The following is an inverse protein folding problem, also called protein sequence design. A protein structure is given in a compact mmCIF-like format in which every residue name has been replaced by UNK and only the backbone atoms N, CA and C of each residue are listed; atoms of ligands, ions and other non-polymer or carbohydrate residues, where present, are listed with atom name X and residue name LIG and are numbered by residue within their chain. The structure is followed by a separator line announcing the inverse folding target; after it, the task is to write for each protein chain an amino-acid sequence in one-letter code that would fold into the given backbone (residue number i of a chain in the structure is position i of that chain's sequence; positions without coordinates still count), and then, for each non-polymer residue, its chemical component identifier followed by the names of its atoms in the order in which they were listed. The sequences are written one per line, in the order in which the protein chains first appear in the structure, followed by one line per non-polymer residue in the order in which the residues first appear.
data_IF_823649338310
#
_entry.id   IF_823649338310
#
_cell.length_a   1.000
_cell.length_b   1.000
_cell.length_c   1.000
_cell.angle_alpha   90.00
_cell.angle_beta   90.00
_cell.angle_gamma   90.00
#
_symmetry.space_group_name_H-M   'P 1'
#
loop_
_entity.id
_entity.type
_entity.pdbx_description
1 polymer ?
#
# COMPACT_ATOMS: atom_id res chain seq x y z
N UNK A 1 -9.89 1.42 -27.17
CA UNK A 1 -8.48 1.85 -26.34
C UNK A 1 -9.34 2.54 -25.03
N UNK A 2 -9.34 2.07 -23.76
CA UNK A 2 -9.31 2.89 -22.94
C UNK A 2 -8.63 4.25 -22.99
N UNK A 3 -9.21 5.62 -23.31
CA UNK A 3 -8.76 6.92 -22.69
C UNK A 3 -8.38 7.34 -21.55
N UNK A 4 -7.40 7.79 -21.11
CA UNK A 4 -6.85 8.46 -20.42
C UNK A 4 -8.02 9.43 -19.39
N UNK A 5 -8.89 9.79 -20.13
CA UNK A 5 -9.99 10.82 -19.75
C UNK A 5 -11.36 9.13 -19.00
N UNK A 6 -11.06 8.16 -19.78
CA UNK A 6 -12.09 7.23 -18.75
C UNK A 6 -11.60 6.58 -17.73
N UNK A 7 -10.16 6.47 -17.55
CA UNK A 7 -9.58 6.16 -16.36
C UNK A 7 -10.19 7.53 -15.51
N UNK A 8 -9.56 8.83 -15.39
CA UNK A 8 -9.84 9.80 -14.52
C UNK A 8 -11.95 9.63 -13.99
N UNK A 9 -12.38 9.28 -14.86
CA UNK A 9 -13.73 9.70 -14.67
C UNK A 9 -14.36 8.22 -14.31
N UNK A 10 -13.70 7.06 -14.31
CA UNK A 10 -13.65 5.89 -13.46
C UNK A 10 -13.63 5.69 -12.03
N UNK A 11 -12.22 6.31 -11.87
CA UNK A 11 -11.44 6.79 -10.83
C UNK A 11 -12.11 7.55 -9.89
N UNK A 12 -12.70 8.80 -10.64
CA UNK A 12 -13.79 10.15 -9.88
C UNK A 12 -15.02 9.19 -8.98
N UNK A 13 -15.57 8.34 -9.94
CA UNK A 13 -16.75 7.70 -9.30
C UNK A 13 -16.57 7.21 -8.47
N UNK A 14 -15.20 5.69 -8.46
CA UNK A 14 -15.21 4.90 -7.44
C UNK A 14 -14.80 5.24 -6.32
N UNK A 15 -13.71 6.73 -6.43
CA UNK A 15 -13.71 7.59 -4.90
C UNK A 15 -14.80 8.08 -4.41
N UNK A 16 -15.56 8.77 -5.03
CA UNK A 16 -17.09 9.29 -4.41
C UNK A 16 -17.75 8.22 -4.34
N UNK A 17 -18.42 6.93 -5.05
CA UNK A 17 -19.11 6.13 -3.81
C UNK A 17 -18.53 5.46 -2.69
N UNK A 18 -16.66 5.51 -2.37
CA UNK A 18 -16.06 5.17 -1.23
C UNK A 18 -16.41 6.22 -0.26
N UNK A 19 -16.71 7.44 -0.49
CA UNK A 19 -16.51 8.57 0.47
C UNK A 19 -18.11 8.42 1.50
N UNK A 20 -19.24 7.49 1.11
CA UNK A 20 -20.31 7.53 1.74
C UNK A 20 -19.91 6.84 3.39
N UNK A 21 -20.44 7.73 4.15
CA UNK A 21 -19.76 7.48 5.61
C UNK A 21 -20.60 8.74 6.47
N UNK A 22 -21.02 8.02 7.63
CA UNK A 22 -21.45 9.20 8.39
C UNK A 22 -20.50 9.19 10.09
N UNK A 23 -19.52 8.71 9.38
CA UNK A 23 -18.52 8.81 10.39
C UNK A 23 -17.21 10.08 9.74
N UNK A 24 -15.97 10.54 10.70
CA UNK A 24 -15.08 11.16 10.58
C UNK A 24 -14.10 9.89 9.80
N UNK A 25 -13.63 10.91 8.32
CA UNK A 25 -13.22 9.88 7.37
C UNK A 25 -11.63 10.65 7.16
N UNK A 26 -10.65 9.85 6.45
CA UNK A 26 -9.34 10.65 6.08
C UNK A 26 -8.88 9.74 4.85
N UNK A 27 -7.75 10.41 4.54
CA UNK A 27 -7.21 9.69 3.35
C UNK A 27 -5.46 9.34 3.92
N UNK A 28 -5.13 8.37 3.70
CA UNK A 28 -3.22 8.39 3.74
C UNK A 28 -2.59 8.58 2.50
N UNK A 29 -1.98 9.42 2.37
CA UNK A 29 -1.28 9.97 1.71
C UNK A 29 0.35 10.01 1.77
N UNK A 30 1.06 8.96 1.27
CA UNK A 30 2.55 8.89 0.92
C UNK A 30 3.60 10.23 0.09
N UNK A 31 2.82 11.07 -0.46
CA UNK A 31 3.29 11.82 -1.49
C UNK A 31 3.52 10.87 -2.90
N UNK A 32 3.27 8.82 -2.87
CA UNK A 32 3.29 8.54 -4.07
C UNK A 32 2.52 9.05 -5.60
N UNK A 33 2.18 8.34 -6.62
CA UNK A 33 1.06 8.93 -7.59
C UNK A 33 -0.22 8.39 -7.23
N UNK A 34 -0.26 7.42 -6.68
CA UNK A 34 -1.71 6.41 -6.35
C UNK A 34 -2.50 7.35 -4.79
N UNK A 35 -1.78 7.25 -3.86
CA UNK A 35 -1.97 7.68 -2.48
C UNK A 35 -2.45 9.38 -3.25
N UNK A 36 -1.94 10.64 -3.74
CA UNK A 36 -1.94 11.92 -4.12
C UNK A 36 -3.51 11.85 -4.94
N UNK A 37 -3.61 10.83 -6.37
CA UNK A 37 -4.81 11.16 -7.11
C UNK A 37 -5.87 10.63 -5.61
N UNK A 38 -5.94 9.85 -5.37
CA UNK A 38 -6.94 9.39 -4.04
C UNK A 38 -7.26 10.51 -3.69
N UNK A 39 -6.42 11.24 -2.48
CA UNK A 39 -6.10 12.59 -2.13
C UNK A 39 -6.79 13.25 -3.04
N UNK A 40 -6.23 14.13 -4.26
CA UNK A 40 -6.85 15.02 -5.09
C UNK A 40 -8.36 15.01 -5.68
N UNK A 41 -9.05 13.50 -5.80
CA UNK A 41 -9.94 13.23 -5.79
C UNK A 41 -11.00 13.44 -4.94
N UNK A 42 -10.49 13.05 -4.09
CA UNK A 42 -11.10 12.93 -2.46
C UNK A 42 -11.55 14.63 -1.84
N UNK A 43 -10.24 15.12 -1.92
CA UNK A 43 -10.55 16.46 -1.99
C UNK A 43 -11.49 17.27 -2.98
N UNK A 44 -12.00 16.90 -3.30
CA UNK A 44 -12.41 17.50 -4.80
C UNK A 44 -14.31 17.87 -4.41
N UNK A 45 -14.52 16.42 -3.76
CA UNK A 45 -15.87 15.85 -3.28
C UNK A 45 -16.33 16.00 -1.68
N UNK A 46 -15.14 16.47 -0.55
CA UNK A 46 -15.12 16.08 0.71
C UNK A 46 -15.74 17.25 1.32
N UNK A 47 -16.19 18.55 0.37
CA UNK A 47 -17.06 19.22 0.98
C UNK A 47 -18.29 19.32 1.19
N UNK A 48 -19.30 18.24 0.07
CA UNK A 48 -20.44 17.99 -0.01
C UNK A 48 -20.65 16.49 0.54
N UNK A 49 -22.41 16.42 1.27
CA UNK A 49 -22.58 14.83 1.34
C UNK A 49 -23.22 14.23 -0.17
N UNK A 50 -22.40 13.09 0.40
CA UNK A 50 -22.38 12.27 -0.55
C UNK A 50 -23.82 10.92 -0.53
N UNK A 51 -24.49 10.89 0.57
CA UNK A 51 -25.34 10.73 1.02
C UNK A 51 -26.65 11.34 0.41
N UNK A 52 -26.45 12.62 0.36
CA UNK A 52 -27.70 13.70 0.02
C UNK A 52 -27.66 14.27 -1.54
N UNK A 53 -26.71 12.94 -2.52
CA UNK A 53 -26.45 13.75 -3.79
C UNK A 53 -25.91 14.81 -4.11
N UNK A 54 -24.80 14.93 -3.13
CA UNK A 54 -23.78 16.13 -2.97
C UNK A 54 -24.17 17.81 -2.80
N UNK A 55 -25.96 17.27 -2.22
CA UNK A 55 -27.11 18.52 -1.87
C UNK A 55 -26.30 19.56 -0.72
N UNK A 56 -26.18 18.75 0.39
CA UNK A 56 -26.01 19.53 1.74
C UNK A 56 -24.46 19.72 1.71
N UNK A 57 -23.71 20.66 2.50
CA UNK A 57 -22.60 20.50 2.84
C UNK A 57 -22.13 19.49 4.05
N UNK A 58 -21.24 18.95 3.62
CA UNK A 58 -20.60 17.86 4.56
C UNK A 58 -20.34 18.75 6.36
N UNK A 59 -20.37 17.91 7.13
CA UNK A 59 -20.12 17.99 8.37
C UNK A 59 -18.58 17.69 9.09
N UNK A 60 -17.86 17.34 8.44
CA UNK A 60 -16.68 16.74 8.18
C UNK A 60 -15.93 17.86 6.81
N UNK A 61 -15.95 18.98 6.85
CA UNK A 61 -15.49 19.63 5.58
C UNK A 61 -14.40 19.95 5.17
N UNK A 62 -13.64 19.43 6.24
CA UNK A 62 -11.85 19.82 6.19
C UNK A 62 -11.17 18.19 5.61
N UNK A 63 -10.82 18.29 4.83
CA UNK A 63 -10.05 16.78 4.49
C UNK A 63 -8.34 16.47 5.53
N UNK A 64 -9.00 15.65 5.94
CA UNK A 64 -7.44 15.04 6.82
C UNK A 64 -6.81 13.85 6.13
N UNK A 65 -5.34 14.26 6.27
CA UNK A 65 -4.15 13.24 5.49
C UNK A 65 -3.43 13.35 6.50
N UNK A 66 -3.05 11.74 6.12
CA UNK A 66 -2.62 10.85 7.42
C UNK A 66 -1.08 10.25 6.53
N UNK A 67 -0.16 11.32 7.08
CA UNK A 67 1.85 10.07 6.49
C UNK A 67 2.21 9.80 7.63
N UNK A 68 3.27 8.00 7.69
CA UNK A 68 3.81 8.35 8.41
C UNK A 68 5.64 7.62 8.21
N UNK A 69 6.47 8.05 8.82
CA UNK A 69 7.56 7.51 8.28
C UNK A 69 8.71 8.02 9.76
N UNK A 70 9.99 7.29 9.33
CA UNK A 70 11.06 7.71 10.39
C UNK A 70 11.39 9.23 10.05
N UNK A 71 11.99 10.01 10.63
CA UNK A 71 12.22 11.31 11.10
C UNK A 71 13.44 12.01 9.51
N UNK A 72 13.34 12.36 8.72
CA UNK A 72 13.48 12.61 7.40
C UNK A 72 13.29 11.59 6.34
N UNK A 73 12.33 11.16 6.36
CA UNK A 73 11.52 9.95 5.22
C UNK A 73 11.15 10.82 4.53
N UNK A 74 11.58 10.63 3.17
CA UNK A 74 11.06 10.85 1.71
C UNK A 74 10.09 11.40 1.60
N UNK A 75 8.95 10.30 1.69
CA UNK A 75 7.34 9.89 1.57
C UNK A 75 6.62 11.14 3.13
N UNK A 76 7.47 11.23 3.97
CA UNK A 76 6.69 12.77 4.58
C UNK A 76 6.89 13.91 4.25
N UNK A 77 7.83 14.27 3.38
CA UNK A 77 8.36 15.07 2.71
C UNK A 77 7.74 15.14 1.65
N UNK A 78 6.82 14.27 0.70
CA UNK A 78 6.71 14.70 -0.78
C UNK A 78 5.11 14.14 -0.14
N UNK A 79 4.75 13.87 1.16
CA UNK A 79 3.65 13.76 1.40
C UNK A 79 2.98 15.22 1.88
N UNK A 80 3.65 16.04 2.98
CA UNK A 80 3.77 17.80 2.79
C UNK A 80 3.48 18.29 1.83
N UNK A 81 4.22 18.27 0.70
CA UNK A 81 4.29 18.97 -0.65
C UNK A 81 2.45 18.69 -0.95
N UNK A 82 2.21 17.56 -1.46
CA UNK A 82 0.54 17.32 -1.79
C UNK A 82 -0.14 17.36 -1.13
N UNK A 83 -0.21 17.79 -0.04
CA UNK A 83 -0.88 17.97 1.04
C UNK A 83 -1.12 19.90 1.30
N UNK A 84 0.27 20.50 0.97
CA UNK A 84 0.16 22.06 0.51
C UNK A 84 -0.61 22.36 -0.70
N UNK A 85 -0.17 21.54 -1.45
CA UNK A 85 -1.50 21.52 -2.79
C UNK A 85 -2.62 21.45 -2.85
N UNK A 86 -2.82 20.71 -2.17
CA UNK A 86 -4.68 20.27 -1.81
C UNK A 86 -5.12 20.89 -0.87
N UNK A 87 -4.36 21.65 -0.38
CA UNK A 87 -4.96 22.26 1.59
C UNK A 87 -5.70 21.34 2.46
N UNK A 88 -4.78 20.75 2.58
CA UNK A 88 -5.38 19.27 3.36
C UNK A 88 -5.11 19.96 4.97
N UNK A 89 -5.83 18.98 5.74
CA UNK A 89 -5.51 19.17 7.33
C UNK A 89 -4.32 18.02 7.62
N UNK A 90 -3.41 18.05 6.70
CA UNK A 90 -1.92 17.11 7.07
C UNK A 90 -1.52 16.69 8.65
N UNK A 91 -1.58 15.35 8.52
CA UNK A 91 -1.13 14.81 9.67
C UNK A 91 0.47 13.86 9.41
N UNK A 92 1.40 14.50 9.45
CA UNK A 92 2.57 13.56 9.11
C UNK A 92 2.70 12.81 10.69
N UNK A 93 2.70 11.90 10.59
CA UNK A 93 3.70 11.13 12.07
C UNK A 93 5.25 10.84 11.92
N UNK A 94 5.73 10.67 13.25
CA UNK A 94 7.10 9.77 13.29
C UNK A 94 7.18 8.78 14.07
N UNK A 95 7.77 8.02 13.44
CA UNK A 95 7.89 6.68 14.74
C UNK A 95 9.12 6.51 14.69
N UNK A 96 9.96 5.86 15.50
CA UNK A 96 10.88 5.28 16.02
C UNK A 96 11.18 4.01 15.67
N UNK A 97 12.66 3.31 15.28
CA UNK A 97 12.93 2.47 15.36
C UNK A 97 12.18 1.15 15.95
N UNK A 98 12.89 1.64 17.61
CA UNK A 98 12.51 1.27 18.30
C UNK A 98 10.88 1.07 18.78
N UNK A 99 10.01 1.89 18.29
CA UNK A 99 8.65 1.34 18.26
C UNK A 99 8.20 0.77 17.65
N UNK A 100 8.66 0.56 16.31
CA UNK A 100 8.63 -0.45 15.06
C UNK A 100 8.67 -1.95 15.65
N UNK A 101 10.13 -2.04 16.07
CA UNK A 101 10.83 -3.28 16.81
C UNK A 101 9.57 -3.84 17.57
N UNK A 102 9.39 -2.82 18.63
CA UNK A 102 8.22 -3.42 19.81
C UNK A 102 7.10 -3.77 19.18
N UNK A 103 6.73 -2.97 18.16
CA UNK A 103 5.19 -3.29 17.77
C UNK A 103 5.14 -5.12 16.60
N UNK A 104 6.75 -5.08 16.24
CA UNK A 104 6.64 -6.41 15.36
C UNK A 104 6.02 -7.51 15.84
N UNK A 105 5.62 -8.31 17.33
CA UNK A 105 5.03 -9.35 17.31
C UNK A 105 3.38 -9.17 17.48
N UNK A 106 2.73 -7.83 17.33
CA UNK A 106 1.47 -7.29 17.21
C UNK A 106 1.14 -7.47 16.39
N UNK A 107 2.02 -6.58 15.18
CA UNK A 107 1.71 -6.99 14.14
C UNK A 107 1.55 -8.46 13.00
N UNK A 108 2.61 -8.76 13.61
CA UNK A 108 1.95 -10.39 13.23
C UNK A 108 1.33 -11.13 13.44
N UNK A 109 0.56 -10.91 14.91
CA UNK A 109 -0.75 -11.13 15.35
C UNK A 109 -1.69 -10.87 14.64
N UNK A 110 -1.84 -9.41 14.07
CA UNK A 110 -2.76 -8.85 13.47
C UNK A 110 -2.71 -9.23 12.13
N UNK A 111 -1.66 -9.40 11.61
CA UNK A 111 -1.83 -9.71 10.08
C UNK A 111 -2.05 -10.86 9.75
N UNK A 112 -1.55 -12.12 10.29
CA UNK A 112 -1.24 -13.29 10.53
C UNK A 112 -0.35 -13.90 9.37
N UNK A 113 0.58 -12.90 9.38
CA UNK A 113 1.91 -13.78 7.83
C UNK A 113 3.21 -13.48 8.84
N UNK A 114 4.04 -14.40 8.21
CA UNK A 114 5.04 -14.42 8.44
C UNK A 114 5.66 -13.77 7.01
N UNK A 115 5.25 -13.40 6.24
CA UNK A 115 6.03 -12.59 4.72
C UNK A 115 6.77 -11.37 5.31
N UNK A 116 8.04 -11.63 4.46
CA UNK A 116 8.98 -10.88 5.29
C UNK A 116 8.36 -8.82 4.53
N UNK A 117 7.95 -9.12 3.66
CA UNK A 117 7.30 -7.62 2.81
C UNK A 117 6.47 -7.49 3.13
N UNK A 118 5.22 -7.80 3.60
CA UNK A 118 4.04 -7.81 4.29
C UNK A 118 4.44 -7.21 5.82
N UNK A 119 5.25 -8.10 6.71
CA UNK A 119 5.22 -7.46 8.09
C UNK A 119 5.84 -6.09 7.61
N UNK A 120 7.19 -5.85 6.76
CA UNK A 120 7.65 -4.77 6.97
C UNK A 120 6.98 -3.74 6.83
N UNK A 121 5.65 -3.83 5.64
CA UNK A 121 5.16 -2.51 5.45
C UNK A 121 4.21 -2.41 5.85
N UNK A 122 3.55 -3.60 7.04
CA UNK A 122 2.76 -3.62 7.86
C UNK A 122 2.78 -2.90 8.95
N UNK A 123 4.40 -2.71 9.36
CA UNK A 123 4.28 -2.32 10.39
C UNK A 123 3.99 -0.56 10.76
N UNK A 124 4.89 0.10 10.06
CA UNK A 124 4.31 1.72 9.91
C UNK A 124 2.89 1.52 9.95
N UNK A 125 2.29 1.13 8.79
CA UNK A 125 0.31 1.00 8.52
C UNK A 125 0.11 0.59 9.97
N UNK A 126 0.17 -0.05 10.66
CA UNK A 126 -0.41 -0.63 12.36
C UNK A 126 0.39 0.11 12.99
N UNK A 127 0.98 1.41 13.02
CA UNK A 127 1.26 2.20 14.40
C UNK A 127 0.38 3.65 13.59
N UNK A 128 0.45 3.91 12.16
CA UNK A 128 -0.34 5.06 11.42
C UNK A 128 -2.05 5.01 12.07
N UNK A 129 -2.52 3.52 11.57
CA UNK A 129 -4.05 3.45 12.24
C UNK A 129 -3.99 3.71 13.57
N UNK A 130 -3.04 3.97 14.63
CA UNK A 130 -3.41 3.62 15.71
C UNK A 130 -3.13 5.49 16.14
N UNK A 131 -2.26 6.18 15.54
CA UNK A 131 -2.41 7.97 15.59
C UNK A 131 -3.72 8.35 14.90
N UNK A 132 -4.15 7.55 13.85
CA UNK A 132 -5.81 8.03 13.52
C UNK A 132 -6.47 7.64 13.64
N UNK A 133 -6.77 6.57 14.81
CA UNK A 133 -7.97 6.32 15.87
C UNK A 133 -8.20 6.96 16.64
N UNK A 134 -6.56 7.65 17.77
CA UNK A 134 -6.71 8.45 18.86
C UNK A 134 -7.37 9.60 18.40
N UNK A 135 -6.98 10.11 16.93
CA UNK A 135 -7.61 11.59 16.92
C UNK A 135 -9.39 10.94 16.24
N UNK A 136 -10.10 10.19 16.52
CA UNK A 136 -11.11 10.10 16.23
C UNK A 136 -11.72 9.58 14.84
N UNK A 137 -10.56 9.36 13.86
CA UNK A 137 -10.74 8.81 12.46
C UNK A 137 -11.29 8.03 12.46
N UNK A 138 -12.55 7.56 11.72
CA UNK A 138 -12.83 6.04 11.75
C UNK A 138 -12.32 5.14 10.66
N UNK A 139 -12.73 5.66 9.31
CA UNK A 139 -12.15 5.47 8.23
C UNK A 139 -11.36 5.97 7.16
N UNK A 140 -10.04 5.51 6.43
CA UNK A 140 -9.45 6.29 5.76
C UNK A 140 -9.61 5.53 4.17
N UNK A 141 -9.42 6.52 3.05
CA UNK A 141 -9.41 6.24 1.54
C UNK A 141 -7.55 5.40 1.66
N UNK A 142 -7.12 4.69 0.74
CA UNK A 142 -5.82 4.56 0.18
C UNK A 142 -5.43 4.07 -1.05
N UNK A 143 -4.67 4.43 -1.78
CA UNK A 143 -3.72 4.02 -2.94
C UNK A 143 -3.35 2.12 -3.36
N UNK A 144 -4.12 1.55 -2.57
CA UNK A 144 -3.63 -0.29 -2.85
C UNK A 144 -4.34 -0.55 -4.08
N UNK A 145 -4.12 -0.92 -4.51
CA UNK A 145 -4.00 -1.75 -5.75
C UNK A 145 -3.55 -1.04 -7.32
N UNK A 146 -3.46 0.03 -7.47
CA UNK A 146 -2.89 0.73 -8.56
C UNK A 146 -1.55 -0.22 -9.65
N UNK A 147 -1.05 -0.65 -8.40
CA UNK A 147 0.10 -0.71 -8.86
C UNK A 147 0.26 -2.18 -9.76
N UNK A 148 -1.09 -3.32 -8.93
CA UNK A 148 -1.65 -4.25 -9.85
C UNK A 148 -2.22 -4.06 -11.10
N UNK A 149 -2.75 -2.95 -11.18
CA UNK A 149 -3.91 -2.50 -12.01
C UNK A 149 -2.80 -1.94 -13.20
N UNK A 150 -2.00 -1.45 -12.80
CA UNK A 150 -1.28 -0.47 -14.03
C UNK A 150 0.46 -0.61 -14.24
N UNK A 151 0.89 -1.81 -13.61
CA UNK A 151 2.26 -2.53 -13.76
C UNK A 151 3.28 -0.80 -12.74
N UNK A 152 2.92 -0.91 -11.61
CA UNK A 152 3.58 -0.06 -11.08
C UNK A 152 4.97 -0.32 -10.23
N UNK A 153 5.14 -1.91 -10.33
CA UNK A 153 7.07 -2.05 -9.87
C UNK A 153 7.78 -1.97 -10.75
N UNK A 154 8.85 -2.07 -10.24
CA UNK A 154 9.77 -1.39 -11.12
C UNK A 154 9.99 -2.53 -12.25
N UNK A 155 9.81 -4.06 -11.33
CA UNK A 155 10.23 -5.27 -12.35
C UNK A 155 9.29 -5.81 -13.79
N UNK A 156 8.04 -4.40 -13.64
CA UNK A 156 7.45 -4.57 -14.96
C UNK A 156 8.13 -3.94 -16.09
N UNK A 157 8.94 -3.32 -15.74
CA UNK A 157 10.14 -2.86 -16.94
C UNK A 157 10.57 -3.77 -17.71
N UNK A 158 10.74 -4.73 -16.78
CA UNK A 158 11.29 -6.23 -17.74
C UNK A 158 10.73 -7.14 -18.28
N UNK A 159 9.30 -6.64 -18.82
CA UNK A 159 8.24 -7.45 -19.27
C UNK A 159 8.72 -7.30 -20.69
N UNK A 160 8.45 -8.83 -21.48
CA UNK A 160 9.15 -9.18 -22.59
C UNK A 160 8.20 -8.33 -23.90
N UNK A 161 6.95 -8.72 -23.51
CA UNK A 161 6.09 -8.12 -24.60
C UNK A 161 4.46 -7.82 -23.74
N UNK A 162 3.96 -7.00 -24.11
CA UNK A 162 2.03 -6.49 -23.49
C UNK A 162 1.69 -7.92 -22.94
N UNK A 163 1.57 -9.05 -23.48
CA UNK A 163 0.98 -10.15 -23.65
C UNK A 163 1.38 -10.76 -21.76
N UNK A 164 2.67 -11.00 -21.69
CA UNK A 164 3.30 -11.25 -19.88
C UNK A 164 2.81 -9.87 -18.98
N UNK A 165 3.10 -8.91 -19.48
CA UNK A 165 2.84 -7.35 -18.79
C UNK A 165 1.28 -7.92 -18.23
N UNK A 166 -0.04 -8.01 -18.81
CA UNK A 166 -1.20 -8.21 -18.89
C UNK A 166 -1.40 -9.55 -17.62
N UNK A 167 -1.17 -10.57 -18.18
CA UNK A 167 -0.86 -11.95 -17.36
C UNK A 167 -0.58 -11.65 -16.23
N UNK A 168 0.61 -11.30 -15.71
CA UNK A 168 1.25 -10.77 -14.89
C UNK A 168 0.64 -9.79 -14.01
N UNK A 169 -0.14 -8.72 -14.42
CA UNK A 169 -1.18 -7.87 -13.69
C UNK A 169 -2.34 -8.32 -13.39
N UNK A 170 -2.68 -9.45 -13.76
CA UNK A 170 -4.01 -10.52 -14.24
C UNK A 170 -3.64 -11.17 -12.48
N UNK A 171 -2.41 -11.76 -12.77
CA UNK A 171 -1.99 -12.73 -11.64
C UNK A 171 -1.91 -12.48 -10.31
N UNK A 172 -1.11 -10.83 -10.23
CA UNK A 172 -0.94 -9.98 -9.18
C UNK A 172 -2.54 -9.72 -8.76
N UNK A 173 -3.37 -9.08 -9.06
CA UNK A 173 -4.91 -9.04 -8.70
C UNK A 173 -5.43 -10.17 -8.18
N UNK A 174 -5.29 -11.71 -8.67
CA UNK A 174 -5.61 -12.91 -8.20
C UNK A 174 -5.11 -12.93 -6.85
N UNK A 175 -4.26 -12.44 -6.93
CA UNK A 175 -3.39 -12.92 -5.39
C UNK A 175 -3.27 -11.69 -4.47
N UNK A 176 -3.67 -10.30 -4.88
CA UNK A 176 -4.20 -9.53 -4.17
C UNK A 176 -4.64 -9.53 -2.53
N UNK A 177 -5.29 -10.84 -2.17
CA UNK A 177 -5.66 -10.57 -1.22
C UNK A 177 -5.06 -11.82 0.13
N UNK A 178 -3.98 -12.19 -0.59
CA UNK A 178 -2.59 -12.71 0.22
C UNK A 178 -1.85 -11.73 0.47
N UNK A 179 -1.99 -10.18 -0.04
CA UNK A 179 -0.61 -9.19 0.05
C UNK A 179 -1.31 -8.36 0.77
N UNK A 180 -1.52 -7.53 -0.25
CA UNK A 180 -1.44 -5.63 0.01
C UNK A 180 -2.99 -5.95 0.22
N UNK A 181 -4.29 -6.45 0.20
CA UNK A 181 -5.35 -6.38 0.74
C UNK A 181 -5.66 -6.75 2.38
N UNK A 182 -4.55 -8.08 2.82
CA UNK A 182 -4.64 -8.00 3.66
C UNK A 182 -3.93 -7.71 4.77
N UNK A 183 -2.76 -6.79 4.03
CA UNK A 183 -2.31 -5.59 5.17
C UNK A 183 -2.87 -4.30 5.27
N UNK A 184 -3.68 -3.99 4.46
CA UNK A 184 -3.89 -2.56 3.95
C UNK A 184 -5.37 -2.84 5.35
N UNK A 185 -6.13 -3.96 5.19
CA UNK A 185 -7.37 -4.56 5.79
C UNK A 185 -6.79 -4.76 7.07
N UNK A 186 -5.73 -5.38 7.76
CA UNK A 186 -5.78 -5.91 8.62
C UNK A 186 -4.93 -5.13 10.02
N UNK A 187 -3.71 -4.16 9.49
CA UNK A 187 -2.91 -3.48 10.04
C UNK A 187 -3.69 -2.45 10.44
N UNK A 188 -5.19 -2.01 9.17
CA UNK A 188 -6.18 -0.85 10.18
C UNK A 188 -7.02 -1.20 10.68
N UNK A 189 -7.50 -2.66 10.79
CA UNK A 189 -8.40 -3.12 11.38
C UNK A 189 -8.30 -3.25 13.31
N UNK A 190 -6.89 -3.45 13.30
CA UNK A 190 -6.00 -3.63 14.44
C UNK A 190 -6.71 -2.31 15.96
N UNK A 191 -6.91 -1.38 14.68
CA UNK A 191 -7.06 0.15 15.61
C UNK A 191 -8.76 0.26 15.31
N UNK A 192 -9.37 -0.89 15.08
CA UNK A 192 -10.92 -0.15 13.95
C UNK A 192 -10.72 0.91 13.50
N UNK A 193 -9.82 0.86 12.44
CA UNK A 193 -9.97 1.87 11.48
C UNK A 193 -10.75 1.07 10.19
N UNK A 194 -11.40 1.40 8.92
CA UNK A 194 -11.83 0.66 8.05
C UNK A 194 -10.91 1.54 6.63
N UNK A 195 -10.12 0.68 6.04
CA UNK A 195 -9.56 1.12 4.89
C UNK A 195 -10.23 1.07 3.60
N UNK A 196 -11.00 2.01 2.50
CA UNK A 196 -11.18 1.83 1.36
C UNK A 196 -10.47 2.04 0.60
N UNK A 197 -10.85 1.23 -0.67
CA UNK A 197 -9.66 1.13 -1.47
C UNK A 197 -10.00 1.29 -3.17
N UNK A 198 -10.11 2.40 -3.60
CA UNK A 198 -11.22 2.57 -4.40
C UNK A 198 -10.56 2.31 -5.50
N UNK A 199 -9.19 2.50 -6.16
CA UNK A 199 -8.46 1.59 -7.48
C UNK A 199 -9.02 0.05 -7.38
N UNK A 200 -9.67 -0.69 -6.31
CA UNK A 200 -9.84 -1.76 -5.86
C UNK A 200 -11.53 -1.77 -6.42
N UNK A 201 -12.46 -0.84 -6.95
CA UNK A 201 -13.70 -0.99 -7.22
C UNK A 201 -13.60 -1.33 -8.24
N UNK A 202 -14.94 -1.85 -8.53
CA UNK A 202 -15.23 -3.16 -9.65
C UNK A 202 -15.32 -2.64 -10.43
N UNK A 203 -16.59 -1.23 -11.24
CA UNK A 203 -16.17 -0.69 -12.44
C UNK A 203 -14.90 -0.08 -12.73
N UNK A 204 -13.79 0.31 -11.70
CA UNK A 204 -12.83 1.08 -11.75
C UNK A 204 -12.12 0.00 -12.79
N UNK A 205 -11.89 -1.40 -12.11
CA UNK A 205 -10.69 -2.99 -12.27
C UNK A 205 -11.26 -2.59 -13.65
N UNK A 206 -12.65 -2.95 -13.93
CA UNK A 206 -13.26 -3.07 -15.40
C UNK A 206 -12.60 -2.32 -16.19
N UNK A 207 -12.70 -0.83 -16.18
CA UNK A 207 -11.77 0.09 -16.85
C UNK A 207 -10.42 -0.04 -17.32
N UNK A 208 -9.72 -0.49 -16.10
CA UNK A 208 -8.38 -0.37 -15.92
C UNK A 208 -7.76 -1.63 -16.67
N UNK A 209 -8.53 -2.51 -16.45
CA UNK A 209 -8.16 -4.02 -16.74
C UNK A 209 -8.61 -3.84 -18.86
N UNK A 210 -9.66 -3.49 -19.51
CA UNK A 210 -10.04 -3.42 -20.44
C UNK A 210 -9.26 -2.45 -21.15
N UNK A 211 -8.04 -1.33 -20.68
CA UNK A 211 -7.15 -0.53 -20.92
C UNK A 211 -6.32 -1.66 -21.56
N UNK A 212 -5.82 -1.47 -23.31
CA UNK A 212 -4.58 -2.01 -23.73
C UNK A 212 -3.42 -2.38 -23.10
N UNK A 213 -2.92 -2.95 -23.01
CA UNK A 213 -1.46 -3.49 -21.88
C UNK A 213 -0.44 -2.35 -22.40
N UNK A 214 -0.11 -2.11 -24.61
CA UNK A 214 0.40 -1.23 -24.66
C UNK A 214 0.23 0.04 -23.92
N UNK A 215 -0.70 0.30 -23.52
CA UNK A 215 -0.98 2.05 -23.07
C UNK A 215 -0.82 1.74 -21.65
N UNK A 216 -0.31 1.07 -20.48
CA UNK A 216 0.08 0.61 -19.66
C UNK A 216 1.71 0.73 -19.45
N UNK A 217 1.94 -0.55 -20.33
CA UNK A 217 3.74 -1.07 -20.04
C UNK A 217 4.55 -0.44 -20.03
N UNK A 218 5.21 -0.06 -18.83
CA UNK A 218 6.47 0.39 -19.02
C UNK A 218 7.63 0.12 -19.80
N UNK A 219 8.91 1.17 -20.36
CA UNK A 219 9.56 0.71 -21.37
C UNK A 219 9.73 1.66 -22.37
N UNK A 220 11.02 1.79 -23.29
CA UNK A 220 10.86 2.98 -24.37
C UNK A 220 11.29 4.30 -23.91
N UNK A 221 11.38 4.39 -22.57
CA UNK A 221 11.71 6.01 -22.07
C UNK A 221 10.25 6.31 -21.52
N UNK A 222 9.43 5.08 -21.38
CA UNK A 222 7.86 5.36 -21.18
C UNK A 222 8.08 4.84 -19.31
N UNK A 223 7.54 6.22 -18.52
CA UNK A 223 7.34 5.70 -16.93
C UNK A 223 6.34 4.79 -16.82
N UNK A 224 6.40 3.87 -15.44
CA UNK A 224 5.46 3.39 -14.82
C UNK A 224 4.17 3.88 -15.01
N UNK A 225 2.65 3.39 -15.06
CA UNK A 225 1.87 3.76 -14.83
C UNK A 225 1.51 5.48 -16.02
N UNK A 226 2.53 5.47 -16.68
CA UNK A 226 1.98 6.54 -17.62
C UNK A 226 0.42 7.10 -18.07
N UNK A 227 -0.28 6.04 -17.91
CA UNK A 227 -1.55 6.21 -18.60
C UNK A 227 -2.53 7.05 -17.61
N UNK A 228 -1.72 6.53 -16.51
CA UNK A 228 -2.67 6.76 -14.71
C UNK A 228 -2.05 8.25 -14.70
N UNK A 229 -1.20 8.51 -14.57
CA UNK A 229 -0.22 9.93 -14.69
C UNK A 229 -0.96 10.70 -15.57
N UNK A 230 -1.36 10.48 -17.02
CA UNK A 230 -1.79 11.23 -17.69
C UNK A 230 -3.20 11.67 -17.39
N UNK A 231 -4.23 10.80 -17.11
CA UNK A 231 -5.55 10.85 -16.45
C UNK A 231 -5.73 11.51 -14.94
N UNK A 232 -4.39 11.82 -14.67
CA UNK A 232 -4.11 12.78 -13.39
C UNK A 232 -3.81 14.17 -13.93
N UNK A 233 -3.96 14.39 -14.98
CA UNK A 233 -3.56 15.78 -15.36
C UNK A 233 -4.68 16.76 -15.07
N UNK A 234 -4.35 17.59 -14.39
CA UNK A 234 -5.56 19.16 -14.11
C UNK A 234 -6.13 18.12 -12.57
N UNK A 235 -5.50 17.26 -12.12
CA UNK A 235 -5.93 16.72 -10.79
C UNK A 235 -4.80 17.17 -9.70
N UNK A 236 -3.73 16.81 -10.49
CA UNK A 236 -2.55 17.32 -9.33
C UNK A 236 -1.53 18.22 -10.24
N UNK A 237 -0.37 18.90 -9.51
CA UNK A 237 0.42 19.42 -10.55
C UNK A 237 1.58 18.65 -11.21
N UNK A 238 2.08 18.98 -12.67
CA UNK A 238 3.05 17.62 -13.17
C UNK A 238 4.36 17.56 -12.14
N UNK A 239 4.82 17.94 -11.24
CA UNK A 239 5.92 17.59 -10.74
C UNK A 239 5.62 16.12 -9.49
N UNK A 240 4.35 16.02 -8.89
CA UNK A 240 3.86 14.81 -8.22
C UNK A 240 3.71 13.82 -9.03
N UNK A 241 2.65 14.52 -10.61
CA UNK A 241 2.00 13.50 -11.37
C UNK A 241 3.43 12.60 -12.10
N UNK A 242 4.37 13.26 -12.42
CA UNK A 242 5.63 12.68 -12.64
C UNK A 242 6.56 12.51 -12.15
N UNK A 243 7.36 12.11 -10.59
CA UNK A 243 7.69 11.59 -9.75
C UNK A 243 8.03 10.01 -9.72
N UNK A 244 9.09 9.49 -9.98
CA UNK A 244 9.41 8.38 -9.87
C UNK A 244 9.14 8.27 -8.32
N UNK A 245 8.70 6.87 -8.59
CA UNK A 245 8.26 6.55 -7.33
C UNK A 245 9.50 5.41 -5.97
N UNK A 246 9.57 6.39 -4.92
CA UNK A 246 10.56 5.33 -3.79
C UNK A 246 9.88 4.08 -3.78
N UNK A 247 10.46 2.78 -3.43
CA UNK A 247 9.92 1.59 -3.30
C UNK A 247 9.25 2.13 -1.56
N UNK A 248 7.86 1.79 -1.42
CA UNK A 248 7.61 2.03 -0.04
C UNK A 248 8.00 1.07 1.00
N UNK A 249 9.19 0.08 1.27
CA UNK A 249 9.90 0.11 2.10
C UNK A 249 11.17 0.85 2.24
N UNK A 250 11.93 1.53 1.50
CA UNK A 250 12.67 2.41 1.59
C UNK A 250 11.97 4.24 1.80
N UNK A 251 10.85 4.29 1.02
CA UNK A 251 10.02 5.78 1.40
C UNK A 251 9.73 6.17 2.83
N UNK A 252 9.80 4.97 3.75
CA UNK A 252 9.12 4.96 5.14
C UNK A 252 10.80 5.26 5.95
N UNK A 253 12.04 5.40 5.33
CA UNK A 253 13.16 5.52 5.50
C UNK A 253 14.04 4.50 5.71
N UNK A 254 15.59 4.58 4.74
CA UNK A 254 16.50 3.84 5.07
C UNK A 254 16.96 3.05 6.24
N UNK A 255 16.85 3.27 7.04
CA UNK A 255 16.98 2.98 8.32
C UNK A 255 15.83 2.01 8.98
N UNK A 256 14.73 1.50 8.61
CA UNK A 256 13.54 0.51 8.90
C UNK A 256 14.34 -0.52 8.58
N UNK A 257 14.46 -0.78 7.34
CA UNK A 257 14.74 -1.79 6.49
C UNK A 257 16.30 -2.72 7.97
N UNK A 258 17.34 -1.82 7.58
CA UNK A 258 18.33 -2.05 7.96
C UNK A 258 18.18 -2.47 9.41
N UNK A 259 17.48 -1.98 10.34
CA UNK A 259 17.15 -2.27 11.84
C UNK A 259 16.69 -3.41 11.62
N UNK A 260 15.81 -3.66 10.87
CA UNK A 260 15.09 -4.92 11.00
C UNK A 260 16.09 -6.27 10.94
N UNK A 261 16.73 -5.95 9.63
CA UNK A 261 18.00 -7.39 9.15
C UNK A 261 18.98 -6.86 10.81
N UNK A 262 19.21 -6.04 10.55
CA UNK A 262 20.23 -6.20 12.10
C UNK A 262 19.54 -7.09 13.59
N UNK A 263 18.29 -6.58 13.70
CA UNK A 263 17.51 -6.70 14.70
C UNK A 263 17.59 -8.19 14.60
N UNK A 264 17.44 -8.80 13.30
CA UNK A 264 17.16 -10.15 13.55
C UNK A 264 18.40 -11.29 13.33
N UNK A 265 19.83 -10.45 12.82
CA UNK A 265 20.88 -11.10 13.12
C UNK A 265 21.31 -10.94 14.23
N UNK A 266 21.38 -10.29 15.21
CA UNK A 266 21.72 -10.47 16.53
C UNK A 266 20.37 -11.09 16.71
N UNK A 267 19.25 -11.61 16.65
CA UNK A 267 18.47 -12.60 17.55
C UNK A 267 18.31 -13.71 17.23
N UNK A 268 18.94 -14.25 15.71
CA UNK A 268 18.93 -15.38 14.97
C UNK A 268 20.57 -16.07 14.69
N UNK A 269 20.94 -17.00 15.37
CA UNK A 269 21.99 -17.55 15.10
C UNK A 269 22.11 -18.03 14.11
N UNK A 270 23.47 -18.62 13.41
CA UNK A 270 23.25 -19.28 12.01
C UNK A 270 23.13 -21.16 12.74
N UNK A 271 22.82 -21.18 13.68
CA UNK A 271 23.24 -23.03 14.13
C UNK A 271 21.57 -22.83 14.33
N UNK A 272 20.79 -21.88 14.72
CA UNK A 272 19.33 -22.12 14.29
C UNK A 272 18.94 -22.10 13.40
N UNK A 273 19.26 -21.36 12.28
CA UNK A 273 19.35 -21.29 10.46
C UNK A 273 19.68 -22.42 10.39
N UNK A 274 21.09 -23.20 10.59
CA UNK A 274 21.26 -24.77 9.99
C UNK A 274 20.41 -25.61 10.43
N UNK A 275 19.51 -25.13 11.61
CA UNK A 275 18.26 -26.18 12.06
C UNK A 275 17.05 -25.72 10.95
N UNK A 276 16.64 -24.61 10.36
CA UNK A 276 15.54 -23.87 9.99
C UNK A 276 14.77 -25.00 9.12
N UNK A 277 15.46 -25.85 8.38
CA UNK A 277 14.51 -27.06 7.75
C UNK A 277 14.02 -27.67 8.44
N UNK A 278 15.20 -28.60 9.31
CA UNK A 278 14.30 -29.48 10.84
C UNK A 278 12.99 -28.83 11.33
N UNK A 279 12.99 -27.60 11.98
CA UNK A 279 12.12 -27.16 12.83
C UNK A 279 10.67 -26.47 11.90
N UNK A 280 11.28 -25.69 10.42
CA UNK A 280 9.69 -25.34 9.87
C UNK A 280 10.05 -25.81 8.51
N UNK A 281 9.14 -27.84 8.14
CA UNK A 281 9.04 -28.45 7.00
C UNK A 281 7.94 -27.36 6.40
N UNK A 282 7.05 -26.84 6.72
CA UNK A 282 6.17 -25.97 5.57
C UNK A 282 7.45 -24.18 5.65
N UNK A 283 7.10 -24.22 4.37
CA UNK A 283 7.52 -22.68 4.05
C UNK A 283 9.52 -22.20 4.43
N UNK A 284 9.90 -23.40 4.76
CA UNK A 284 11.48 -22.97 5.80
C UNK A 284 11.79 -21.47 5.46
N UNK A 285 12.37 -20.88 6.44
CA UNK A 285 12.54 -19.59 6.20
C UNK A 285 14.30 -19.37 5.73
N UNK A 286 14.17 -18.56 4.71
CA UNK A 286 15.74 -18.54 3.68
C UNK A 286 16.31 -17.75 4.40
N UNK A 287 15.88 -16.63 5.39
CA UNK A 287 16.91 -15.85 6.02
C UNK A 287 16.41 -15.90 7.74
N UNK A 288 17.30 -14.77 8.40
CA UNK A 288 17.26 -14.72 9.88
C UNK A 288 16.40 -14.19 10.03
N UNK A 289 15.69 -13.05 8.97
CA UNK A 289 14.81 -12.10 9.26
C UNK A 289 13.63 -12.81 9.20
N UNK A 290 13.55 -13.87 7.89
CA UNK A 290 12.38 -14.70 7.76
C UNK A 290 12.37 -15.32 8.96
N UNK A 291 13.48 -16.13 9.47
CA UNK A 291 13.43 -16.90 10.66
C UNK A 291 12.91 -16.61 12.24
N UNK A 292 13.19 -15.03 12.36
CA UNK A 292 12.69 -14.08 13.39
C UNK A 292 11.27 -14.36 13.37
N UNK A 293 10.35 -13.36 12.40
CA UNK A 293 9.09 -13.46 11.97
C UNK A 293 8.42 -15.17 11.55
N UNK A 294 8.93 -15.61 11.30
CA UNK A 294 8.27 -17.32 11.57
C UNK A 294 8.27 -17.90 12.70
N UNK A 295 9.19 -17.76 13.32
CA UNK A 295 9.22 -17.77 15.62
C UNK A 295 8.10 -17.11 16.16
N UNK A 296 8.18 -15.93 15.77
CA UNK A 296 6.91 -14.76 16.26
C UNK A 296 5.40 -15.32 15.82
N UNK A 297 5.58 -15.73 14.64
CA UNK A 297 3.99 -16.21 14.04
C UNK A 297 4.19 -17.16 15.01
N UNK A 298 4.53 -18.32 14.91
CA UNK A 298 4.23 -19.78 15.79
C UNK A 298 4.10 -19.38 17.08
N UNK A 299 4.54 -18.61 17.78
CA UNK A 299 4.08 -18.12 19.18
C UNK A 299 2.57 -17.76 19.16
N UNK A 300 2.12 -17.18 18.59
CA UNK A 300 0.24 -16.95 18.48
C UNK A 300 -0.30 -17.90 17.83
N UNK A 301 0.21 -18.33 16.64
CA UNK A 301 -0.46 -19.39 15.97
C UNK A 301 0.47 -20.59 15.50
N UNK A 302 0.74 -21.85 16.71
CA UNK A 302 1.10 -22.36 17.03
C UNK A 302 0.99 -24.03 15.74
N UNK A 303 1.60 -24.60 15.43
CA UNK A 303 0.85 -25.42 14.41
C UNK A 303 1.54 -25.28 12.79
N UNK A 304 1.30 -26.29 11.65
CA UNK A 304 1.41 -25.83 9.88
C UNK A 304 0.41 -25.31 9.82
N UNK A 305 -1.02 -26.08 10.55
CA UNK A 305 -2.40 -25.32 9.29
C UNK A 305 -2.05 -24.05 8.97
N UNK A 306 -2.02 -23.14 10.11
CA UNK A 306 -1.66 -21.77 10.12
C UNK A 306 -0.82 -21.34 9.06
N UNK A 307 0.53 -22.12 8.99
CA UNK A 307 1.57 -21.60 8.60
C UNK A 307 1.51 -22.34 7.51
N UNK A 308 0.31 -23.20 6.48
CA UNK A 308 0.32 -23.39 5.38
C UNK A 308 -0.62 -22.40 4.55
N UNK A 309 -1.36 -21.43 5.42
CA UNK A 309 -2.13 -20.53 4.95
C UNK A 309 -1.59 -19.17 4.55
N UNK A 310 -0.20 -19.08 4.81
CA UNK A 310 0.28 -17.36 4.48
C UNK A 310 1.44 -18.55 2.81
N UNK A 311 0.97 -17.53 2.27
CA UNK A 311 1.38 -17.32 0.99
C UNK A 311 2.66 -17.61 0.95
N UNK A 312 3.62 -18.48 -0.03
CA UNK A 312 4.99 -18.20 -0.47
C UNK A 312 5.16 -17.50 -1.89
N UNK A 313 5.51 -16.14 -1.61
CA UNK A 313 6.06 -15.31 -2.56
C UNK A 313 6.80 -16.24 -3.90
N UNK A 314 6.27 -16.66 -4.61
CA UNK A 314 6.89 -17.45 -5.72
C UNK A 314 7.70 -16.73 -6.77
N UNK A 315 8.70 -16.66 -7.26
CA UNK A 315 9.73 -16.17 -8.26
C UNK A 315 8.55 -15.58 -9.10
N UNK A 316 8.64 -14.14 -9.49
CA UNK A 316 8.16 -13.42 -10.67
C UNK A 316 8.25 -14.21 -11.51
N UNK A 317 7.59 -14.15 -12.54
CA UNK A 317 7.09 -14.61 -14.32
C UNK A 317 8.22 -13.89 -14.98
N UNK A 318 8.17 -12.78 -14.59
CA UNK A 318 9.06 -11.62 -15.30
C UNK A 318 10.52 -11.83 -14.69
N UNK A 319 12.12 -12.00 -16.01
CA UNK A 319 13.07 -12.23 -15.82
C UNK A 319 13.24 -10.86 -14.82
N UNK A 320 13.71 -11.45 -13.47
CA UNK A 320 15.31 -10.88 -12.50
C UNK A 320 15.83 -9.46 -13.52
N UNK A 321 16.04 -8.67 -12.77
CA UNK A 321 16.71 -7.47 -13.23
C UNK A 321 17.92 -7.36 -13.41
#
# INVERSE_FOLDING_TARGET
PAEPLVLRQTLERAVHRHLMTDVPYGVLLSGGLDSSLVAAITARFAARRVEDDDRSEAWWPRLHTFAIGLEGSPDLAAAEQVAAALGTAHHGFHFTVQEGLDALSDVIYHVESYDVTTVRASTPMYLLARRIRAMGIKMVLSGEGSDELFGGYLYFHMAPDDREFHDELVRKLDALHLYDCARANKAMAAWGVEARVPFLDREFIDAAMRTAPSAKRPGAGRMEKAILREAGRGLLQDAILWRQKEQFSDGVGYGWIDALKAHAEASISDAQMAMAARRYAVNTPASKEAYLYRSLFERHFPGEAAARLVARRTQHRLPPP
#
